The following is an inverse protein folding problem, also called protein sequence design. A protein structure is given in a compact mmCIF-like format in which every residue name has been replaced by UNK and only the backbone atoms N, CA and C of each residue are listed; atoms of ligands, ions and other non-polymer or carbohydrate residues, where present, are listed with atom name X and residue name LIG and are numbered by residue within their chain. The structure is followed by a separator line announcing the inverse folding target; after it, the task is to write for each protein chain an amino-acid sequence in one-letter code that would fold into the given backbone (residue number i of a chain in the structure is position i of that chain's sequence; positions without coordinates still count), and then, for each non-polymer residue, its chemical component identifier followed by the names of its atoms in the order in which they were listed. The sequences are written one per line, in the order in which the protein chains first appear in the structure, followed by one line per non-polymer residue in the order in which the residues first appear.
data_IF_252713334634
#
_entry.id   IF_252713334634
#
_cell.length_a   1.000
_cell.length_b   1.000
_cell.length_c   1.000
_cell.angle_alpha   90.00
_cell.angle_beta   90.00
_cell.angle_gamma   90.00
#
_symmetry.space_group_name_H-M   'P 1'
#
loop_
_entity.id
_entity.type
_entity.pdbx_description
1 polymer ?
#
# COMPACT_ATOMS: atom_id res chain seq x y z
N UNK A 1 15.89 -17.41 43.67
CA UNK A 1 15.36 -16.73 42.72
C UNK A 1 14.65 -15.74 42.93
N UNK A 2 14.67 -14.19 43.16
CA UNK A 2 14.06 -13.58 43.51
C UNK A 2 12.76 -12.81 43.13
N UNK A 3 11.69 -12.67 44.13
CA UNK A 3 10.63 -12.07 43.28
C UNK A 3 10.59 -11.37 42.62
N UNK A 4 11.19 -10.54 43.01
CA UNK A 4 11.25 -9.13 41.70
C UNK A 4 12.45 -9.61 40.37
N UNK A 5 12.98 -10.59 40.21
CA UNK A 5 13.55 -10.86 38.99
C UNK A 5 12.27 -11.51 37.96
N UNK A 6 11.66 -12.22 38.70
CA UNK A 6 10.66 -13.28 37.86
C UNK A 6 10.03 -11.86 37.40
N UNK A 7 9.19 -10.91 38.29
CA UNK A 7 8.09 -9.70 37.94
C UNK A 7 8.68 -9.25 36.72
N UNK A 8 10.29 -8.94 36.70
CA UNK A 8 10.74 -8.11 35.67
C UNK A 8 10.52 -8.92 34.52
N UNK A 9 10.87 -10.60 34.86
CA UNK A 9 10.65 -11.30 33.24
C UNK A 9 9.16 -11.04 32.57
N UNK A 10 8.65 -11.15 33.43
CA UNK A 10 6.75 -11.16 33.22
C UNK A 10 6.64 -10.39 32.43
N UNK A 11 7.46 -8.81 32.84
CA UNK A 11 6.73 -7.85 32.27
C UNK A 11 7.47 -7.61 30.64
N UNK A 12 8.73 -7.84 30.55
CA UNK A 12 9.57 -8.32 29.24
C UNK A 12 8.44 -9.09 28.36
N UNK A 13 8.24 -10.22 28.57
CA UNK A 13 7.26 -10.91 27.86
C UNK A 13 5.86 -10.32 27.78
N UNK A 14 5.84 -9.71 28.49
CA UNK A 14 4.38 -8.64 28.16
C UNK A 14 4.41 -7.72 27.03
N UNK A 15 5.81 -7.38 27.10
CA UNK A 15 6.14 -6.00 26.18
C UNK A 15 6.49 -6.38 24.92
N UNK A 16 7.20 -7.44 25.00
CA UNK A 16 7.58 -8.24 23.89
C UNK A 16 6.42 -9.14 22.51
N UNK A 17 5.09 -9.60 23.73
CA UNK A 17 4.07 -10.37 23.14
C UNK A 17 3.08 -8.89 22.41
N UNK A 18 3.17 -8.01 23.29
CA UNK A 18 2.66 -6.64 22.25
C UNK A 18 2.98 -6.12 21.36
N UNK A 19 4.50 -6.26 21.42
CA UNK A 19 4.85 -5.71 19.73
C UNK A 19 4.51 -6.65 19.00
N UNK A 20 4.52 -7.65 19.28
CA UNK A 20 4.40 -8.78 17.59
C UNK A 20 3.13 -8.82 17.95
N UNK A 21 1.98 -8.25 18.18
CA UNK A 21 0.50 -8.29 18.18
C UNK A 21 0.41 -7.07 17.37
N UNK A 22 1.00 -6.23 17.72
CA UNK A 22 0.56 -4.85 16.97
C UNK A 22 1.86 -4.61 15.81
N UNK A 23 2.74 -5.49 15.68
CA UNK A 23 3.10 -5.95 13.99
C UNK A 23 2.12 -6.71 13.36
N UNK A 24 1.34 -7.76 13.68
CA UNK A 24 0.65 -8.08 12.78
C UNK A 24 -0.73 -7.13 12.80
N UNK A 25 -0.90 -6.52 13.75
CA UNK A 25 -2.01 -5.74 13.29
C UNK A 25 -1.79 -4.62 12.13
N UNK A 26 -0.98 -4.26 12.24
CA UNK A 26 -0.66 -3.22 11.04
C UNK A 26 -0.29 -3.32 9.44
N UNK A 27 0.00 -5.35 9.56
CA UNK A 27 0.00 -6.02 8.49
C UNK A 27 -1.51 -5.43 7.52
N UNK A 28 -2.49 -5.97 8.25
CA UNK A 28 -4.19 -5.86 7.66
C UNK A 28 -4.50 -4.10 7.28
N UNK A 29 -3.19 -3.35 7.79
CA UNK A 29 -3.82 -2.03 7.62
C UNK A 29 -2.90 -1.86 5.86
N UNK A 30 -2.37 -2.75 5.92
CA UNK A 30 -1.53 -1.84 4.21
C UNK A 30 -2.44 -3.16 3.68
N UNK A 31 -3.79 -3.74 3.55
CA UNK A 31 -4.72 -4.04 2.72
C UNK A 31 -4.26 -2.84 1.66
N UNK A 32 -3.97 -3.19 -0.01
CA UNK A 32 -4.27 -2.23 -0.73
C UNK A 32 -5.61 -1.44 -0.72
N UNK A 33 -5.63 -0.37 -1.12
CA UNK A 33 -6.68 0.62 -1.47
C UNK A 33 -8.24 -0.13 -1.40
N UNK A 34 -8.83 -0.73 -0.79
CA UNK A 34 -10.02 -1.34 -1.05
C UNK A 34 -10.82 -1.03 -2.37
N UNK A 35 -10.61 -1.37 -3.22
CA UNK A 35 -11.46 -1.07 -5.07
C UNK A 35 -12.94 -1.05 -4.50
N UNK A 36 -12.73 0.24 -4.06
CA UNK A 36 -15.06 -0.07 -2.95
C UNK A 36 -15.35 0.25 -4.41
N UNK A 37 -15.41 0.68 -5.48
CA UNK A 37 -15.94 0.85 -6.57
C UNK A 37 -15.69 0.02 -7.80
N UNK A 38 -16.34 -0.92 -7.96
CA UNK A 38 -15.82 -1.60 -9.70
C UNK A 38 -15.69 -0.82 -10.28
N UNK A 39 -14.81 -0.38 -10.99
CA UNK A 39 -14.47 0.94 -12.21
C UNK A 39 -15.11 0.38 -13.49
N UNK A 40 -15.20 -0.42 -13.35
CA UNK A 40 -16.35 -1.38 -15.00
C UNK A 40 -17.81 -1.27 -14.57
N UNK A 41 -18.71 -1.46 -13.82
CA UNK A 41 -19.82 -0.70 -13.46
C UNK A 41 -19.76 0.76 -13.55
N UNK A 42 -19.05 1.42 -12.76
CA UNK A 42 -18.93 2.74 -12.97
C UNK A 42 -18.37 3.57 -14.02
N UNK A 43 -17.63 3.11 -14.93
CA UNK A 43 -17.27 3.75 -16.52
C UNK A 43 -18.52 2.87 -17.33
N UNK A 44 -19.23 2.13 -17.17
CA UNK A 44 -20.90 1.44 -17.76
C UNK A 44 -21.50 2.26 -17.21
N UNK A 45 -22.10 2.43 -16.44
CA UNK A 45 -22.82 3.95 -16.31
C UNK A 45 -22.71 5.26 -16.28
N UNK A 46 -21.56 5.80 -16.35
CA UNK A 46 -21.24 6.86 -16.49
C UNK A 46 -20.30 7.32 -17.84
N UNK A 47 -19.11 6.32 -18.39
CA UNK A 47 -18.48 6.70 -19.44
C UNK A 47 -18.66 6.07 -20.54
N UNK A 48 -20.16 5.89 -20.71
CA UNK A 48 -20.38 5.00 -22.04
C UNK A 48 -20.36 3.56 -22.02
N UNK A 49 -20.97 3.26 -23.37
CA UNK A 49 -20.63 2.11 -23.83
C UNK A 49 -19.41 1.25 -23.58
N UNK A 50 -18.91 0.06 -23.04
CA UNK A 50 -18.09 -0.90 -23.43
C UNK A 50 -17.47 -0.54 -24.89
N UNK A 51 -15.98 -0.23 -24.80
CA UNK A 51 -15.25 -0.14 -26.43
C UNK A 51 -15.62 1.15 -26.65
N UNK A 52 -16.34 2.44 -26.39
CA UNK A 52 -16.12 3.57 -26.58
C UNK A 52 -14.87 4.41 -26.22
N UNK A 53 -14.24 5.20 -26.85
CA UNK A 53 -13.80 6.26 -26.61
C UNK A 53 -13.76 6.53 -25.10
N UNK A 54 -14.94 6.94 -25.02
CA UNK A 54 -15.71 7.87 -23.71
C UNK A 54 -15.58 6.85 -22.44
N UNK A 55 -15.64 5.37 -22.49
CA UNK A 55 -15.26 5.03 -21.42
C UNK A 55 -14.06 4.29 -21.29
N UNK A 56 -13.26 3.96 -22.62
CA UNK A 56 -11.57 3.68 -22.32
C UNK A 56 -11.44 5.11 -21.31
N UNK A 57 -11.29 6.23 -21.81
CA UNK A 57 -11.01 7.66 -20.89
C UNK A 57 -11.57 7.54 -19.58
N UNK A 58 -12.70 6.93 -19.28
CA UNK A 58 -13.34 6.65 -17.95
C UNK A 58 -12.04 5.87 -17.33
N UNK A 59 -11.98 4.33 -17.68
CA UNK A 59 -11.66 3.48 -17.23
C UNK A 59 -9.49 4.20 -16.50
N UNK A 60 -9.45 4.68 -17.60
CA UNK A 60 -7.79 5.44 -17.17
C UNK A 60 -7.76 6.37 -16.22
N UNK A 61 -8.86 7.18 -16.20
CA UNK A 61 -8.69 8.22 -15.17
C UNK A 61 -9.05 7.51 -13.63
N UNK A 62 -10.20 6.49 -13.82
CA UNK A 62 -10.30 5.97 -12.40
C UNK A 62 -8.85 5.04 -11.80
N UNK A 63 -8.00 4.48 -12.89
CA UNK A 63 -6.44 4.30 -12.74
C UNK A 63 -5.75 4.64 -11.82
N UNK A 64 -5.61 6.15 -13.13
CA UNK A 64 -4.73 7.25 -12.65
C UNK A 64 -5.22 7.88 -10.59
N UNK A 65 -6.88 7.47 -10.62
CA UNK A 65 -6.86 7.76 -8.90
C UNK A 65 -6.20 6.87 -8.28
N UNK A 66 -6.75 5.73 -8.83
CA UNK A 66 -6.98 4.62 -7.74
C UNK A 66 -5.08 4.34 -7.55
N UNK A 67 -4.44 4.77 -8.69
CA UNK A 67 -2.85 4.37 -8.14
C UNK A 67 -2.25 5.72 -7.54
N UNK A 68 -2.96 7.22 -7.64
CA UNK A 68 -2.61 8.30 -6.86
C UNK A 68 -2.86 7.69 -5.48
N UNK A 69 -4.20 7.47 -5.31
CA UNK A 69 -4.81 6.95 -3.81
C UNK A 69 -4.15 5.72 -2.81
N UNK A 70 -3.66 5.22 -3.86
CA UNK A 70 -2.89 3.50 -3.41
C UNK A 70 -1.31 4.63 -2.69
N UNK A 71 -0.83 5.53 -3.09
CA UNK A 71 0.44 5.99 -2.96
C UNK A 71 1.57 5.11 -3.40
N UNK A 72 1.37 4.34 -4.25
CA UNK A 72 2.02 4.14 -5.04
C UNK A 72 2.77 4.17 -6.09
N UNK A 73 2.05 5.42 -7.14
CA UNK A 73 2.93 5.93 -7.85
C UNK A 73 3.98 6.90 -7.07
N UNK A 74 4.04 7.41 -6.07
CA UNK A 74 5.01 8.18 -5.79
C UNK A 74 6.03 7.36 -4.83
N UNK A 75 5.92 6.18 -5.04
CA UNK A 75 6.96 5.50 -4.24
C UNK A 75 7.67 4.62 -5.30
N UNK A 76 7.11 4.49 -6.52
CA UNK A 76 7.43 3.85 -7.68
C UNK A 76 8.43 4.82 -8.62
N UNK A 77 7.63 5.84 -8.95
CA UNK A 77 8.51 7.31 -9.37
C UNK A 77 9.85 7.40 -8.24
N UNK A 78 9.80 7.39 -7.37
CA UNK A 78 10.87 7.03 -6.18
C UNK A 78 11.93 6.53 -6.59
N UNK A 79 11.70 5.03 -6.89
CA UNK A 79 12.33 3.83 -7.18
C UNK A 79 13.07 4.01 -8.36
N UNK A 80 12.21 4.18 -9.33
CA UNK A 80 12.84 4.35 -11.01
C UNK A 80 13.74 5.90 -10.52
N UNK A 81 13.31 7.16 -10.08
CA UNK A 81 14.61 8.22 -10.33
C UNK A 81 15.55 7.74 -9.32
N UNK A 82 15.74 7.22 -8.29
CA UNK A 82 16.80 6.38 -7.87
C UNK A 82 17.61 5.10 -8.37
N UNK A 83 17.07 4.39 -9.43
CA UNK A 83 17.63 3.64 -10.42
C UNK A 83 18.22 4.41 -11.30
N UNK A 84 17.82 5.24 -12.13
CA UNK A 84 18.30 5.62 -12.77
C UNK A 84 19.60 6.98 -12.64
N UNK A 85 19.18 7.20 -11.72
CA UNK A 85 20.52 8.27 -10.34
C UNK A 85 21.85 6.77 -10.56
N UNK A 86 21.42 5.75 -10.21
CA UNK A 86 22.38 4.71 -9.76
C UNK A 86 22.75 4.44 -10.98
N UNK A 87 22.36 4.13 -12.24
CA UNK A 87 22.80 3.84 -13.54
C UNK A 87 23.73 5.05 -14.39
N UNK A 88 23.05 6.11 -13.54
CA UNK A 88 24.16 7.09 -14.81
C UNK A 88 25.81 7.47 -13.80
N UNK A 89 25.33 7.53 -12.21
CA UNK A 89 26.90 7.69 -11.03
C UNK A 89 27.10 6.68 -11.34
N UNK A 90 26.89 5.13 -11.46
CA UNK A 90 27.87 4.19 -11.10
C UNK A 90 27.57 3.52 -12.48
N UNK A 91 27.70 3.53 -13.62
CA UNK A 91 27.66 2.95 -14.83
C UNK A 91 29.21 1.31 -14.70
N UNK A 92 28.04 0.68 -14.89
CA UNK A 92 29.28 -0.60 -14.79
C UNK A 92 29.80 -1.04 -16.25
#
# INVERSE_FOLDING_TARGET
MNASTAKFSSLLAFAAAALLLSACAQFERNTSPQATVDDDAYCRANGGEPGSSAYVACRKDRDVQSSRAAGSNSRIERSHRNLAEDMLNNPR
#
